data_IF_481536251686
#
_entry.id   IF_481536251686
#
_cell.length_a   1.000
_cell.length_b   1.000
_cell.length_c   1.000
_cell.angle_alpha   90.00
_cell.angle_beta   90.00
_cell.angle_gamma   90.00
#
_symmetry.space_group_name_H-M   'P 1'
#
loop_
_entity.id
_entity.type
_entity.pdbx_description
1 polymer ?
#
# COMPACT_ATOMS: atom_id res chain seq x y z
N UNK A 1 -22.29 10.31 22.63
CA UNK A 1 -22.04 9.50 20.80
C UNK A 1 -20.97 8.41 21.60
N UNK A 2 -21.06 7.37 21.68
CA UNK A 2 -20.84 6.25 22.06
C UNK A 2 -19.18 6.24 21.18
N UNK A 3 -18.44 6.26 22.35
CA UNK A 3 -17.03 6.22 22.08
C UNK A 3 -15.99 5.03 21.41
N UNK A 4 -16.20 5.29 19.64
CA UNK A 4 -15.54 4.45 18.73
C UNK A 4 -14.61 3.64 19.28
N UNK A 5 -13.29 4.49 20.19
CA UNK A 5 -12.38 4.02 20.94
C UNK A 5 -12.17 2.66 21.17
N UNK A 6 -13.59 2.57 22.13
CA UNK A 6 -13.78 1.62 22.98
C UNK A 6 -14.88 0.12 22.55
N UNK A 7 -15.28 0.20 20.80
CA UNK A 7 -15.55 -1.15 19.90
C UNK A 7 -14.49 -1.53 19.98
N UNK A 8 -14.32 -3.26 20.53
CA UNK A 8 -13.30 -4.01 20.32
C UNK A 8 -14.13 -5.04 19.86
N UNK A 9 -13.38 -5.11 18.11
CA UNK A 9 -13.59 -5.96 17.31
C UNK A 9 -12.96 -7.58 17.24
N UNK A 10 -13.77 -8.08 17.81
CA UNK A 10 -13.08 -9.53 18.07
C UNK A 10 -12.70 -10.17 17.10
N UNK A 11 -11.04 -10.28 16.27
CA UNK A 11 -10.71 -11.19 15.18
C UNK A 11 -10.47 -12.56 15.80
N UNK A 12 -10.85 -13.55 14.87
CA UNK A 12 -11.09 -14.92 15.36
C UNK A 12 -9.87 -14.83 14.64
N UNK A 13 -8.43 -16.04 15.28
CA UNK A 13 -7.58 -15.93 14.50
C UNK A 13 -7.59 -16.71 12.75
N UNK A 14 -8.55 -17.32 12.98
CA UNK A 14 -9.16 -18.32 11.66
C UNK A 14 -9.26 -16.84 10.60
N UNK A 15 -10.38 -15.46 11.01
CA UNK A 15 -10.47 -14.60 10.12
C UNK A 15 -9.11 -13.57 9.80
N UNK A 16 -8.26 -13.65 10.72
CA UNK A 16 -6.97 -12.90 10.72
C UNK A 16 -6.02 -13.64 9.34
N UNK A 17 -6.35 -14.90 9.52
CA UNK A 17 -5.28 -15.52 8.79
C UNK A 17 -5.66 -15.74 7.28
N UNK A 18 -7.67 -15.47 7.09
CA UNK A 18 -8.00 -15.45 5.61
C UNK A 18 -7.99 -14.39 5.34
N UNK A 19 -7.66 -13.19 6.08
CA UNK A 19 -7.26 -11.77 5.67
C UNK A 19 -6.44 -11.89 5.09
N UNK A 20 -5.23 -12.12 5.97
CA UNK A 20 -3.66 -12.29 5.12
C UNK A 20 -3.35 -13.14 4.23
N UNK A 21 -4.64 -14.24 3.95
CA UNK A 21 -4.04 -15.17 2.45
C UNK A 21 -4.89 -14.40 1.22
N UNK A 22 -5.62 -13.73 1.89
CA UNK A 22 -6.72 -12.79 0.58
C UNK A 22 -6.18 -11.66 0.20
N UNK A 23 -5.00 -10.55 1.26
CA UNK A 23 -3.97 -9.84 1.12
C UNK A 23 -2.89 -10.18 -0.05
N UNK A 24 -2.28 -11.45 0.52
CA UNK A 24 -1.47 -11.92 0.11
C UNK A 24 -1.55 -12.34 -1.53
N UNK A 25 -3.50 -12.84 -2.07
CA UNK A 25 -3.56 -12.89 -3.07
C UNK A 25 -3.95 -11.76 -4.37
N UNK A 26 -4.02 -10.77 -3.19
CA UNK A 26 -4.62 -9.86 -4.09
C UNK A 26 -2.83 -8.97 -4.25
N UNK A 27 -2.51 -8.86 -4.05
CA UNK A 27 -1.02 -8.51 -3.87
C UNK A 27 -0.21 -9.51 -5.04
N UNK A 28 -0.53 -10.72 -4.89
CA UNK A 28 0.13 -11.40 -6.16
C UNK A 28 -0.14 -10.78 -6.98
N UNK A 29 -1.48 -10.89 -7.49
CA UNK A 29 -2.37 -10.80 -8.45
C UNK A 29 -1.93 -9.53 -9.12
N UNK A 30 -1.51 -7.80 -8.27
CA UNK A 30 -1.03 -6.74 -8.72
C UNK A 30 0.23 -7.41 -9.27
N UNK A 31 0.87 -8.24 -8.53
CA UNK A 31 2.62 -7.88 -9.14
C UNK A 31 2.67 -8.87 -10.46
N UNK A 32 1.73 -9.80 -10.70
CA UNK A 32 1.47 -9.95 -11.93
C UNK A 32 1.45 -9.36 -13.13
N UNK A 33 1.34 -8.12 -12.99
CA UNK A 33 0.74 -7.46 -13.92
C UNK A 33 2.20 -6.38 -14.17
N UNK A 34 3.41 -6.18 -13.28
CA UNK A 34 4.01 -5.49 -13.14
C UNK A 34 5.55 -6.59 -13.88
N UNK A 35 6.53 -5.37 -14.57
CA UNK A 35 7.28 -5.77 -15.33
C UNK A 35 9.15 -5.43 -15.03
N UNK A 36 9.85 -5.84 -15.24
CA UNK A 36 11.05 -5.02 -15.18
C UNK A 36 11.59 -4.01 -15.87
N UNK A 37 10.51 -3.73 -17.01
CA UNK A 37 10.71 -2.39 -17.83
C UNK A 37 10.13 -1.47 -17.43
N UNK A 38 8.98 -1.43 -15.95
CA UNK A 38 8.41 -0.70 -15.65
C UNK A 38 9.52 0.36 -14.89
N UNK A 39 10.29 -0.53 -13.87
CA UNK A 39 11.74 -0.27 -13.38
C UNK A 39 12.32 0.32 -14.31
N UNK A 40 12.24 0.35 -15.17
CA UNK A 40 13.34 0.41 -15.74
C UNK A 40 13.73 2.07 -16.60
N UNK A 41 12.16 2.17 -17.23
CA UNK A 41 11.47 3.67 -17.83
C UNK A 41 11.88 4.65 -16.61
N UNK A 42 11.27 4.24 -15.17
CA UNK A 42 11.90 5.11 -14.30
C UNK A 42 13.19 5.37 -14.27
N UNK A 43 14.26 4.71 -14.14
CA UNK A 43 15.50 5.34 -14.42
C UNK A 43 15.83 5.99 -15.74
N UNK A 44 15.31 5.91 -16.36
CA UNK A 44 15.66 6.75 -18.15
C UNK A 44 15.14 8.28 -17.80
N UNK A 45 13.61 8.24 -17.71
CA UNK A 45 12.77 9.45 -17.24
C UNK A 45 12.63 9.66 -15.39
N UNK A 46 13.52 10.30 -14.65
CA UNK A 46 12.83 10.00 -13.77
C UNK A 46 12.20 10.96 -12.92
N UNK A 47 12.54 12.54 -13.54
CA UNK A 47 12.12 13.65 -12.94
C UNK A 47 10.15 13.36 -12.92
N UNK A 48 9.57 12.96 -13.71
CA UNK A 48 8.19 12.90 -13.13
C UNK A 48 7.59 11.59 -12.22
N UNK A 49 8.66 10.66 -12.11
CA UNK A 49 8.53 9.70 -11.50
C UNK A 49 8.96 9.98 -9.67
N UNK A 50 9.94 10.36 -9.96
CA UNK A 50 10.24 11.74 -8.41
C UNK A 50 8.99 11.95 -7.72
N UNK A 51 8.33 13.32 -8.74
CA UNK A 51 7.32 13.81 -8.31
C UNK A 51 6.44 13.12 -7.67
N UNK A 52 6.03 11.99 -8.47
CA UNK A 52 5.01 11.11 -8.25
C UNK A 52 5.18 10.31 -6.46
N UNK A 53 6.33 10.26 -6.37
CA UNK A 53 6.60 9.25 -5.27
C UNK A 53 7.01 9.80 -4.13
N UNK A 54 7.47 11.40 -4.18
CA UNK A 54 7.33 12.38 -3.28
C UNK A 54 5.87 13.10 -2.74
N UNK A 55 5.03 13.24 -3.95
CA UNK A 55 3.67 13.26 -3.59
C UNK A 55 2.66 11.86 -3.30
N UNK A 56 3.48 10.82 -3.14
CA UNK A 56 2.52 9.98 -2.24
C UNK A 56 3.03 9.39 -1.33
N UNK A 57 4.44 9.04 -0.65
CA UNK A 57 5.13 9.20 0.55
C UNK A 57 5.28 10.27 0.86
N UNK A 58 5.41 11.64 0.74
CA UNK A 58 5.37 12.95 1.75
C UNK A 58 4.32 13.87 1.81
N UNK A 59 4.33 14.66 0.49
CA UNK A 59 3.01 15.18 0.18
C UNK A 59 1.66 14.78 1.09
N UNK A 60 1.13 13.39 0.90
CA UNK A 60 0.37 13.10 0.66
C UNK A 60 -0.04 12.68 2.66
N UNK A 61 0.87 11.92 3.08
CA UNK A 61 1.26 11.63 4.52
C UNK A 61 0.89 13.11 4.74
N UNK A 62 1.99 14.29 4.75
CA UNK A 62 1.71 15.76 5.48
C UNK A 62 0.22 16.38 5.51
N UNK A 63 0.22 15.87 4.79
CA UNK A 63 -1.57 16.36 4.35
C UNK A 63 -2.70 15.92 5.29
N UNK A 64 -2.62 14.61 5.28
CA UNK A 64 -3.11 13.77 6.12
C UNK A 64 -3.10 14.10 7.55
N UNK A 65 -1.95 14.11 7.58
CA UNK A 65 -1.16 14.64 9.18
C UNK A 65 -2.18 16.01 9.31
N UNK A 66 -1.64 17.19 8.38
CA UNK A 66 -2.39 18.40 8.81
C UNK A 66 -4.04 18.61 8.67
N UNK A 67 -4.46 17.62 8.05
CA UNK A 67 -6.16 16.92 8.35
C UNK A 67 -6.08 16.29 9.69
N UNK A 68 -5.58 15.38 10.48
CA UNK A 68 -5.91 14.88 11.45
C UNK A 68 -6.13 16.13 12.69
N UNK A 69 -5.48 17.07 12.54
CA UNK A 69 -5.41 18.43 13.69
C UNK A 69 -6.66 19.09 13.19
N UNK A 70 -6.70 19.43 12.16
CA UNK A 70 -7.79 20.33 11.59
C UNK A 70 -9.23 19.79 12.06
N UNK A 71 -9.54 18.99 11.91
CA UNK A 71 -10.71 17.77 11.82
C UNK A 71 -10.17 17.41 13.59
N UNK A 72 -9.79 17.70 14.19
CA UNK A 72 -9.66 16.97 15.65
C UNK A 72 -9.85 15.64 15.87
N UNK A 73 -9.38 14.73 15.03
CA UNK A 73 -9.85 13.25 14.66
C UNK A 73 -9.39 12.64 16.03
N UNK A 74 -10.23 12.14 16.55
CA UNK A 74 -10.10 10.76 17.95
C UNK A 74 -8.72 9.97 17.13
N UNK A 75 -7.66 9.43 18.22
CA UNK A 75 -6.54 8.55 18.00
C UNK A 75 -6.58 7.04 16.98
N UNK A 76 -7.77 6.77 16.83
CA UNK A 76 -8.23 5.32 16.55
C UNK A 76 -8.71 5.67 14.94
N UNK A 77 -9.25 6.84 14.30
CA UNK A 77 -9.38 7.29 13.46
C UNK A 77 -8.34 7.97 12.15
N UNK A 78 -7.47 8.58 13.46
CA UNK A 78 -6.17 9.18 12.43
C UNK A 78 -5.11 8.08 12.48
N UNK A 79 -4.72 7.09 13.28
CA UNK A 79 -4.22 6.25 12.82
C UNK A 79 -5.02 5.38 11.62
N UNK A 80 -6.05 5.33 11.40
CA UNK A 80 -6.54 4.30 10.28
C UNK A 80 -6.76 5.42 8.67
N UNK A 81 -6.46 6.36 9.03
CA UNK A 81 -6.11 7.77 7.89
C UNK A 81 -4.49 7.78 7.94
N UNK A 82 -3.69 7.54 8.62
CA UNK A 82 -2.25 7.66 8.46
C UNK A 82 -1.98 6.16 7.19
N UNK A 83 -2.65 5.21 8.21
CA UNK A 83 -2.60 3.88 7.03
C UNK A 83 -3.17 4.08 5.97
N UNK A 84 -3.81 4.50 5.56
CA UNK A 84 -4.49 4.84 4.28
C UNK A 84 -3.19 5.65 3.44
N UNK A 85 -2.76 6.44 3.85
CA UNK A 85 -2.19 7.55 3.53
C UNK A 85 -0.80 7.04 3.19
N UNK A 86 -0.31 6.33 3.57
CA UNK A 86 1.15 6.25 3.87
C UNK A 86 1.62 4.28 2.91
N UNK A 87 0.36 4.09 2.17
CA UNK A 87 0.24 2.57 1.28
C UNK A 87 0.37 3.40 -0.22
N UNK A 88 0.96 2.15 -0.98
CA UNK A 88 1.21 2.61 -2.37
C UNK A 88 -0.30 3.03 -3.04
N UNK A 89 0.03 3.37 -4.67
CA UNK A 89 -1.13 3.47 -5.00
C UNK A 89 -1.65 2.30 -6.02
N UNK A 90 -3.09 1.89 -6.10
CA UNK A 90 -3.45 0.72 -6.81
C UNK A 90 -3.62 1.10 -8.59
N UNK A 91 -3.58 -0.59 -8.93
CA UNK A 91 -4.26 -0.01 -10.12
C UNK A 91 -5.32 0.11 -10.86
N UNK A 92 -6.15 1.11 -10.33
CA UNK A 92 -7.54 1.69 -10.38
C UNK A 92 -7.16 3.05 -11.23
N UNK A 93 -5.69 3.84 -10.45
CA UNK A 93 -4.94 5.00 -11.00
C UNK A 93 -4.61 4.58 -12.13
N UNK A 94 -4.50 3.80 -12.91
CA UNK A 94 -4.12 3.56 -14.22
C UNK A 94 -5.50 3.81 -15.53
N UNK A 95 -6.39 3.07 -14.61
CA UNK A 95 -7.57 3.01 -15.82
C UNK A 95 -7.80 4.52 -16.01
N UNK A 96 -7.86 5.47 -14.41
CA UNK A 96 -7.99 7.04 -14.50
C UNK A 96 -7.19 7.99 -15.39
N UNK A 97 -5.77 7.50 -15.36
CA UNK A 97 -4.73 7.90 -15.85
C UNK A 97 -5.48 7.95 -17.25
N UNK A 98 -5.50 6.58 -18.12
CA UNK A 98 -6.18 6.38 -19.63
C UNK A 98 -7.25 6.95 -19.34
N UNK A 99 -8.27 7.15 -18.71
CA UNK A 99 -9.62 8.02 -19.26
C UNK A 99 -9.22 9.88 -19.21
N UNK A 100 -8.45 9.96 -18.35
CA UNK A 100 -8.03 11.52 -18.30
C UNK A 100 -7.01 12.05 -19.50
N UNK A 101 -6.41 11.09 -20.27
CA UNK A 101 -5.35 11.33 -21.61
C UNK A 101 -3.90 11.58 -20.91
N UNK A 102 -3.91 11.02 -19.64
CA UNK A 102 -2.34 10.96 -19.05
C UNK A 102 -1.31 10.06 -19.84
N UNK A 103 -0.47 10.20 -19.17
CA UNK A 103 0.05 8.92 -19.55
C UNK A 103 -0.10 7.37 -18.61
N UNK A 104 -0.51 6.46 -19.52
CA UNK A 104 -0.78 5.25 -19.06
C UNK A 104 0.75 4.47 -18.65
N UNK A 105 1.31 4.88 -19.51
CA UNK A 105 2.82 4.25 -19.21
C UNK A 105 3.44 4.95 -17.89
N UNK A 106 3.06 5.82 -17.43
CA UNK A 106 3.81 6.75 -16.62
C UNK A 106 3.21 6.14 -15.03
N UNK A 107 1.66 6.24 -15.05
CA UNK A 107 0.93 5.34 -14.37
C UNK A 107 1.18 3.76 -13.48
N UNK A 108 1.50 3.18 -14.32
CA UNK A 108 1.56 1.62 -14.48
C UNK A 108 3.29 1.40 -13.96
N UNK A 109 4.50 2.07 -14.36
CA UNK A 109 6.17 2.14 -13.75
C UNK A 109 5.66 2.99 -12.34
N UNK A 110 4.79 3.78 -11.88
CA UNK A 110 4.61 4.95 -10.74
C UNK A 110 3.80 3.44 -9.96
N UNK A 111 3.10 2.85 -9.87
CA UNK A 111 2.13 1.49 -9.57
C UNK A 111 3.51 0.59 -9.40
N UNK A 112 3.84 0.20 -10.03
CA UNK A 112 5.30 -0.71 -10.19
C UNK A 112 6.10 -0.11 -8.63
N UNK A 113 6.58 1.27 -8.57
CA UNK A 113 7.55 1.55 -7.92
C UNK A 113 7.36 1.95 -6.32
N UNK A 114 5.99 2.43 -6.57
CA UNK A 114 5.03 2.70 -5.07
C UNK A 114 5.18 1.39 -4.31
N UNK A 115 4.80 0.44 -5.08
CA UNK A 115 4.39 -0.93 -4.78
C UNK A 115 5.95 -1.42 -3.69
N UNK A 116 6.81 -1.86 -4.93
CA UNK A 116 8.42 -2.31 -3.72
C UNK A 116 9.03 -1.40 -2.84
N UNK A 117 8.74 0.15 -2.84
CA UNK A 117 8.63 1.14 -2.08
C UNK A 117 8.04 0.80 -0.64
N UNK A 118 6.81 0.49 -0.77
CA UNK A 118 6.07 0.50 0.33
C UNK A 118 6.42 -0.68 1.53
N UNK A 119 6.97 -1.57 1.20
CA UNK A 119 7.77 -2.33 2.06
C UNK A 119 8.03 -1.94 2.81
N UNK A 120 9.17 -0.56 2.84
CA UNK A 120 9.94 0.20 3.36
C UNK A 120 9.15 1.35 3.84
N UNK A 121 8.30 2.17 2.93
CA UNK A 121 7.76 3.65 3.03
C UNK A 121 6.50 3.57 3.91
N UNK A 122 5.83 2.18 3.68
CA UNK A 122 4.45 2.27 4.13
C UNK A 122 4.48 1.96 5.67
N UNK A 123 5.58 1.18 6.29
CA UNK A 123 5.84 0.66 8.45
C UNK A 123 6.47 2.56 8.46
N UNK A 124 6.86 2.75 7.79
CA UNK A 124 8.22 4.39 8.02
C UNK A 124 7.19 5.35 8.24
N UNK A 125 6.31 5.62 7.24
CA UNK A 125 5.13 6.42 7.00
C UNK A 125 4.39 6.53 8.45
N UNK A 126 4.07 5.39 8.91
CA UNK A 126 2.96 5.05 9.90
C UNK A 126 3.53 5.61 10.94
N UNK A 127 5.09 4.50 11.39
CA UNK A 127 5.59 4.98 12.62
C UNK A 127 6.10 6.62 12.73
N UNK A 128 6.14 7.18 11.84
CA UNK A 128 6.69 8.50 11.88
C UNK A 128 5.46 9.39 12.13
N UNK A 129 4.91 9.43 11.42
CA UNK A 129 3.71 10.68 11.63
C UNK A 129 2.94 10.19 12.66
N UNK A 130 2.77 8.86 13.06
CA UNK A 130 1.66 8.18 14.20
C UNK A 130 2.51 8.76 15.49
N UNK A 131 3.82 8.50 15.15
CA UNK A 131 4.63 8.72 16.84
C UNK A 131 4.76 10.61 16.42
N UNK A 132 4.02 11.04 15.81
CA UNK A 132 4.25 12.77 16.30
C UNK A 132 3.09 13.24 16.94
N UNK A 133 1.79 12.40 16.41
CA UNK A 133 0.68 12.99 17.80
C UNK A 133 0.57 12.43 18.52
N UNK A 134 0.22 13.14 19.72
CA UNK A 134 0.19 12.20 21.17
C UNK A 134 -0.90 11.12 21.63
N UNK A 135 -1.76 11.60 21.06
CA UNK A 135 -3.08 10.29 20.91
C UNK A 135 -3.28 9.34 20.13
N UNK A 136 -2.25 9.09 19.07
CA UNK A 136 -1.63 7.89 18.37
C UNK A 136 -0.45 7.23 18.74
N UNK A 137 0.32 8.33 19.07
CA UNK A 137 1.94 7.20 20.44
C UNK A 137 1.06 6.95 21.12
N UNK A 138 0.13 7.06 21.93
CA UNK A 138 -0.31 6.11 22.91
C UNK A 138 -1.01 4.67 22.39
N UNK A 139 -1.83 4.99 21.53
CA UNK A 139 -2.45 3.46 20.93
C UNK A 139 -1.31 2.79 20.27
N UNK A 140 -0.03 3.31 19.18
CA UNK A 140 1.28 2.51 18.97
C UNK A 140 2.10 1.93 20.21
N UNK A 141 2.29 2.27 21.36
CA UNK A 141 2.61 2.12 22.72
C UNK A 141 1.52 0.78 23.06
N UNK A 142 0.42 1.16 23.12
CA UNK A 142 -0.58 -0.13 23.74
C UNK A 142 -0.98 -1.43 22.59
N UNK A 143 -0.69 -0.89 21.78
CA UNK A 143 -0.82 -2.23 20.56
C UNK A 143 0.78 -2.95 20.51
N UNK A 144 1.37 -2.29 20.90
CA UNK A 144 2.80 -2.90 21.34
C UNK A 144 3.54 -3.53 19.84
N UNK A 145 3.74 -2.57 19.01
CA UNK A 145 3.67 -2.86 17.68
C UNK A 145 5.55 -2.37 17.55
N UNK A 146 6.35 -3.44 17.67
CA UNK A 146 7.17 -3.25 17.08
C UNK A 146 7.91 -3.04 15.59
N UNK A 147 8.12 -1.98 15.87
CA UNK A 147 8.31 -1.58 14.28
C UNK A 147 8.98 -2.19 13.56
N UNK A 148 10.08 -3.60 13.69
CA UNK A 148 10.70 -4.47 13.18
C UNK A 148 9.81 -5.32 13.32
N UNK A 149 8.81 -5.89 13.95
CA UNK A 149 7.77 -6.57 13.68
C UNK A 149 6.87 -6.40 12.56
N UNK A 150 6.63 -5.24 12.84
CA UNK A 150 5.40 -4.64 10.99
C UNK A 150 6.53 -4.36 10.27
N UNK A 151 7.68 -4.25 10.37
CA UNK A 151 8.15 -4.33 9.26
C UNK A 151 8.26 -5.39 8.61
N UNK A 152 8.87 -6.50 9.11
CA UNK A 152 9.12 -8.48 8.80
C UNK A 152 7.46 -8.46 8.78
N UNK A 153 6.49 -8.24 9.29
CA UNK A 153 4.92 -8.92 8.91
C UNK A 153 4.66 -8.17 7.38
N UNK A 154 4.75 -6.64 7.22
CA UNK A 154 4.31 -5.62 5.56
C UNK A 154 5.84 -6.49 4.67
N UNK A 155 6.79 -6.53 4.86
CA UNK A 155 8.07 -7.17 3.70
C UNK A 155 7.13 -8.82 3.80
N UNK A 156 6.82 -9.56 4.44
CA UNK A 156 6.28 -10.72 4.54
C UNK A 156 4.76 -10.94 3.52
N UNK A 157 4.20 -10.28 3.88
CA UNK A 157 2.53 -10.28 3.14
C UNK A 157 2.57 -9.12 2.00
N UNK A 158 3.91 -8.29 1.51
CA UNK A 158 3.61 -7.59 0.54
C UNK A 158 4.80 -8.35 -0.47
N UNK A 159 6.00 -8.41 0.17
CA UNK A 159 7.05 -8.49 -0.61
C UNK A 159 7.27 -9.74 -0.95
N UNK A 160 7.02 -11.13 -0.27
CA UNK A 160 6.55 -12.42 -0.92
C UNK A 160 5.78 -12.59 -1.86
N UNK A 161 4.53 -11.67 -1.84
CA UNK A 161 3.81 -12.00 -2.91
C UNK A 161 3.78 -10.97 -4.31
N UNK A 162 5.18 -9.95 -3.96
CA UNK A 162 5.47 -9.55 -4.64
C UNK A 162 6.74 -9.89 -5.76
N UNK A 163 7.29 -10.32 -5.36
CA UNK A 163 8.24 -11.05 -6.03
C UNK A 163 7.97 -12.43 -6.71
N UNK A 164 7.18 -13.20 -5.97
CA UNK A 164 6.36 -14.59 -6.34
C UNK A 164 5.91 -13.95 -7.80
N UNK A 165 4.38 -12.99 -7.73
CA UNK A 165 4.41 -12.88 -9.08
C UNK A 165 5.02 -12.15 -10.17
N UNK A 166 6.04 -11.35 -9.47
CA UNK A 166 7.14 -10.61 -10.90
C UNK A 166 7.65 -11.76 -11.36
N UNK A 167 8.35 -12.94 -10.45
CA UNK A 167 9.07 -14.15 -11.20
C UNK A 167 8.42 -14.40 -11.89
N UNK A 168 6.84 -15.11 -11.96
CA UNK A 168 6.17 -15.59 -12.55
C UNK A 168 5.87 -15.32 -14.09
N UNK A 169 5.41 -13.92 -13.73
CA UNK A 169 5.84 -13.15 -15.05
C UNK A 169 6.74 -12.75 -15.98
N UNK A 170 8.04 -13.30 -15.27
CA UNK A 170 9.28 -13.05 -16.27
C UNK A 170 9.33 -14.55 -16.36
N UNK A 171 9.54 -15.62 -15.95
CA UNK A 171 9.88 -16.60 -16.21
C UNK A 171 8.52 -17.90 -16.79
N UNK A 172 7.62 -17.44 -16.80
CA UNK A 172 6.47 -18.18 -17.12
C UNK A 172 5.03 -17.30 -17.85
N UNK A 173 5.49 -16.01 -19.15
CA UNK A 173 4.67 -15.22 -19.05
C UNK A 173 3.04 -15.44 -20.17
N UNK A 174 3.23 -16.65 -20.14
CA UNK A 174 1.90 -17.43 -21.01
C UNK A 174 1.03 -17.88 -19.57
N UNK A 175 1.69 -18.27 -18.22
CA UNK A 175 0.93 -18.77 -17.28
C UNK A 175 0.47 -17.86 -16.57
N UNK A 176 1.13 -16.26 -16.32
CA UNK A 176 0.81 -15.03 -15.60
C UNK A 176 -0.41 -14.25 -16.42
N UNK A 177 -0.46 -14.63 -18.22
CA UNK A 177 -1.66 -14.16 -18.85
C UNK A 177 -3.10 -15.02 -18.67
N UNK A 178 -2.96 -15.84 -17.94
CA UNK A 178 -3.96 -16.92 -17.88
C UNK A 178 -4.67 -16.59 -16.35
N UNK A 179 -3.34 -16.55 -15.70
CA UNK A 179 -4.27 -15.91 -13.85
C UNK A 179 -4.12 -14.68 -14.42
N UNK A 180 -4.21 -13.55 -15.08
CA UNK A 180 -4.07 -12.06 -15.25
C UNK A 180 -6.12 -11.82 -14.89
N UNK A 181 -6.05 -12.59 -16.19
CA UNK A 181 -7.92 -12.59 -15.80
C UNK A 181 -8.69 -12.73 -14.77
N UNK A 182 -9.22 -14.07 -13.66
CA UNK A 182 -9.25 -14.41 -12.67
C UNK A 182 -8.93 -13.07 -11.32
N UNK A 183 -7.67 -13.03 -11.79
CA UNK A 183 -7.34 -11.62 -10.92
C UNK A 183 -8.16 -10.72 -10.80
N UNK A 184 -8.30 -9.83 -12.48
CA UNK A 184 -8.23 -8.65 -12.49
C UNK A 184 -10.23 -9.07 -12.55
N UNK A 185 -10.72 -9.90 -12.53
CA UNK A 185 -12.02 -9.92 -12.42
C UNK A 185 -12.40 -9.94 -11.05
N UNK A 186 -11.57 -10.67 -9.86
CA UNK A 186 -11.83 -10.86 -8.92
C UNK A 186 -11.79 -9.67 -7.81
N UNK A 187 -10.75 -8.77 -8.85
CA UNK A 187 -9.92 -7.41 -7.91
C UNK A 187 -11.07 -6.19 -8.18
N UNK A 188 -11.66 -6.36 -9.07
CA UNK A 188 -13.06 -5.38 -9.76
C UNK A 188 -14.59 -5.20 -8.88
N UNK A 189 -14.57 -6.63 -8.27
CA UNK A 189 -15.85 -7.01 -7.56
C UNK A 189 -15.71 -6.55 -6.08
#
# INVERSE_FOLDING_TARGET
MQDLDTIRLNFNPESLLLLNVILGLVMFGVALDLTVHDFKRILRAPLAPVIGLVSQFVLLPALSFGLIYVLDLRPSLALGVLLVAACPGGNISNFIAHLAKGSTALSVSMTAMSTALAIFMTPFNITFWASLNPGTRAMLTQINVDPLDLFGTVLMLLGVPLVAGMWIHHKYPAVAHKLRKPFRIFSLI
#
